data_IF_594254565624
#
_entry.id   IF_594254565624
#
_cell.length_a   1.000
_cell.length_b   1.000
_cell.length_c   1.000
_cell.angle_alpha   90.00
_cell.angle_beta   90.00
_cell.angle_gamma   90.00
#
_symmetry.space_group_name_H-M   'P 1'
#
loop_
_entity.id
_entity.type
_entity.pdbx_description
1 polymer ?
#
# COMPACT_ATOMS: atom_id res chain seq x y z
N UNK A 1 -5.35 11.77 -17.35
CA UNK A 1 -5.55 10.74 -16.50
C UNK A 1 -6.42 11.11 -15.72
N UNK A 2 -7.55 10.67 -15.04
CA UNK A 2 -8.73 10.74 -14.06
C UNK A 2 -7.57 10.15 -13.07
N UNK A 3 -7.28 11.24 -11.77
CA UNK A 3 -6.64 11.46 -10.42
C UNK A 3 -7.40 10.58 -9.57
N UNK A 4 -7.83 9.84 -8.95
CA UNK A 4 -8.80 9.13 -8.13
C UNK A 4 -8.39 10.20 -6.84
N UNK A 5 -9.79 10.74 -6.48
CA UNK A 5 -9.37 11.53 -5.35
C UNK A 5 -9.32 10.74 -3.85
N UNK A 6 -8.99 11.33 -3.12
CA UNK A 6 -8.78 10.79 -1.77
C UNK A 6 -10.22 10.07 -1.18
N UNK A 7 -10.93 10.65 -1.16
CA UNK A 7 -12.19 10.31 -0.89
C UNK A 7 -12.57 8.86 -1.84
N UNK A 8 -12.32 8.41 -2.75
CA UNK A 8 -12.33 7.20 -3.17
C UNK A 8 -11.07 6.07 -3.20
N UNK A 9 -10.28 6.57 -2.08
CA UNK A 9 -9.02 5.38 -1.95
C UNK A 9 -9.34 5.28 -0.66
N UNK A 10 -10.15 6.25 0.59
CA UNK A 10 -10.11 6.24 1.60
C UNK A 10 -11.56 5.54 1.98
N UNK A 11 -12.00 4.53 3.19
CA UNK A 11 -13.26 4.37 3.46
C UNK A 11 -13.17 5.34 5.30
N UNK A 12 -14.42 5.63 5.31
CA UNK A 12 -14.68 6.14 5.92
C UNK A 12 -13.99 5.63 7.59
N UNK A 13 -13.30 6.61 8.10
CA UNK A 13 -12.67 6.53 9.58
C UNK A 13 -10.80 5.75 9.23
N UNK A 14 -10.67 5.52 7.63
CA UNK A 14 -8.88 5.13 7.81
C UNK A 14 -8.67 6.70 7.78
N UNK A 15 -7.15 6.72 8.03
CA UNK A 15 -6.17 7.67 8.38
C UNK A 15 -5.91 8.21 6.70
N UNK A 16 -5.67 9.05 6.69
CA UNK A 16 -4.82 9.86 5.77
C UNK A 16 -3.10 9.21 5.59
N UNK A 17 -2.85 9.83 6.62
CA UNK A 17 -1.06 8.83 6.22
C UNK A 17 -0.91 7.86 6.58
N UNK A 18 -2.03 6.51 6.78
CA UNK A 18 -2.23 5.78 6.67
C UNK A 18 -2.04 5.23 5.25
N UNK A 19 -2.98 5.95 4.50
CA UNK A 19 -2.78 6.09 2.98
C UNK A 19 -1.40 6.18 2.00
N UNK A 20 -0.86 7.35 2.95
CA UNK A 20 0.43 7.82 2.11
C UNK A 20 1.66 6.23 2.52
N UNK A 21 1.63 5.69 3.58
CA UNK A 21 2.66 4.96 3.92
C UNK A 21 1.98 3.69 2.76
N UNK A 22 0.74 2.93 2.68
CA UNK A 22 0.49 2.23 2.62
C UNK A 22 0.57 1.80 1.15
N UNK A 23 0.81 3.33 0.07
CA UNK A 23 0.92 3.79 -1.05
C UNK A 23 2.30 3.80 -1.46
N UNK A 24 3.37 4.05 -0.68
CA UNK A 24 4.73 4.13 -0.71
C UNK A 24 5.63 2.69 -0.53
N UNK A 25 4.42 1.72 0.42
CA UNK A 25 4.70 0.39 0.75
C UNK A 25 4.85 -0.51 -0.95
N UNK A 26 3.77 -0.06 -1.51
CA UNK A 26 3.08 -0.72 -2.35
C UNK A 26 3.74 -0.69 -3.67
N UNK A 27 4.50 0.79 -3.83
CA UNK A 27 4.72 1.17 -4.92
C UNK A 27 6.25 0.94 -4.70
N UNK A 28 7.27 0.47 -3.87
CA UNK A 28 8.64 -0.53 -3.16
C UNK A 28 8.62 -1.88 -3.83
N UNK A 29 7.25 -2.42 -3.66
CA UNK A 29 6.94 -3.82 -3.63
C UNK A 29 7.12 -4.01 -5.26
N UNK A 30 6.13 -3.32 -6.69
CA UNK A 30 5.83 -3.04 -7.43
C UNK A 30 7.44 -3.09 -7.76
N UNK A 31 8.55 -1.97 -7.60
CA UNK A 31 9.84 -1.58 -8.07
C UNK A 31 10.37 -2.90 -7.92
N UNK A 32 10.05 -3.57 -6.65
CA UNK A 32 10.86 -5.00 -6.61
C UNK A 32 10.61 -6.04 -7.29
N UNK A 33 9.34 -6.32 -7.70
CA UNK A 33 8.81 -7.07 -8.80
C UNK A 33 9.19 -7.54 -10.19
N UNK A 34 9.22 -5.68 -10.91
CA UNK A 34 9.58 -5.55 -11.87
C UNK A 34 11.19 -5.59 -12.01
N UNK A 35 11.90 -5.32 -11.01
CA UNK A 35 13.53 -5.90 -10.67
C UNK A 35 13.88 -6.86 -10.98
N UNK A 36 12.91 -7.83 -10.28
CA UNK A 36 13.41 -9.41 -9.97
C UNK A 36 12.84 -10.31 -11.22
N UNK A 37 11.68 -9.34 -11.98
CA UNK A 37 11.64 -10.09 -13.52
C UNK A 37 12.52 -9.54 -14.81
N UNK A 38 12.99 -8.38 -13.96
CA UNK A 38 14.46 -7.96 -15.23
C UNK A 38 13.19 -6.86 -16.42
N UNK A 39 12.42 -6.61 -15.95
CA UNK A 39 10.94 -5.89 -16.91
C UNK A 39 11.51 -4.33 -16.40
N UNK A 40 11.15 -3.68 -17.66
CA UNK A 40 11.38 -2.03 -17.34
C UNK A 40 10.25 -1.64 -16.99
N UNK A 41 10.91 -0.46 -16.11
CA UNK A 41 9.46 0.66 -15.89
C UNK A 41 8.98 1.02 -16.89
N UNK A 42 7.91 0.92 -17.42
CA UNK A 42 6.94 1.56 -18.29
C UNK A 42 6.18 2.37 -17.72
N UNK A 43 5.65 2.69 -16.65
CA UNK A 43 5.37 3.67 -15.82
C UNK A 43 5.62 3.80 -14.11
N UNK A 44 5.44 4.89 -13.75
CA UNK A 44 5.67 5.41 -12.67
C UNK A 44 5.28 4.38 -11.40
N UNK A 45 6.00 3.64 -10.24
CA UNK A 45 5.35 3.04 -9.62
C UNK A 45 4.42 3.38 -8.36
N UNK A 46 4.23 4.38 -7.98
CA UNK A 46 3.43 5.20 -7.55
C UNK A 46 2.49 5.46 -7.99
N UNK A 47 2.26 5.59 -9.29
CA UNK A 47 0.78 5.70 -10.23
C UNK A 47 0.18 4.20 -10.11
N UNK A 48 1.08 3.29 -10.23
CA UNK A 48 0.23 2.05 -10.53
C UNK A 48 -0.24 1.59 -8.97
N UNK A 49 0.29 1.75 -8.08
CA UNK A 49 -0.22 2.10 -6.69
C UNK A 49 -1.27 2.15 -6.29
N UNK A 50 -1.19 3.83 -6.56
CA UNK A 50 -2.63 4.42 -6.32
C UNK A 50 -3.64 4.10 -7.33
N UNK A 51 -3.14 3.71 -8.80
CA UNK A 51 -4.28 2.71 -9.67
C UNK A 51 -4.36 1.78 -8.96
N UNK A 52 -4.23 0.87 -8.52
CA UNK A 52 -4.25 -0.59 -7.98
C UNK A 52 -4.93 -0.17 -6.39
N UNK A 53 -5.02 0.73 -5.82
CA UNK A 53 -6.10 0.79 -4.46
C UNK A 53 -7.11 1.73 -5.17
N UNK A 54 -7.33 2.68 -6.03
CA UNK A 54 -7.89 2.95 -6.67
C UNK A 54 -9.40 1.89 -7.06
N UNK A 55 -8.60 0.83 -7.80
CA UNK A 55 -9.26 0.24 -8.04
C UNK A 55 -9.87 -1.11 -7.19
N UNK A 56 -9.88 -0.94 -6.07
CA UNK A 56 -9.98 -1.66 -4.90
C UNK A 56 -9.32 -3.08 -4.61
N UNK A 57 -7.96 -3.26 -5.24
CA UNK A 57 -6.99 -4.52 -5.15
C UNK A 57 -6.25 -4.53 -3.79
N UNK A 58 -6.12 -3.66 -3.14
CA UNK A 58 -5.56 -3.49 -2.12
C UNK A 58 -6.40 -2.42 -1.10
N UNK A 59 -6.05 -3.38 0.41
CA UNK A 59 -6.82 -2.44 1.08
C UNK A 59 -6.31 -2.35 2.26
N UNK A 60 -6.02 -1.11 2.86
CA UNK A 60 -4.86 -0.25 4.21
C UNK A 60 -5.70 -0.74 5.32
N UNK A 61 -4.99 -1.67 6.35
CA UNK A 61 -5.02 -2.55 7.52
C UNK A 61 -4.17 -1.70 8.26
N UNK A 62 -4.59 -0.90 9.78
CA UNK A 62 -3.96 -0.61 10.26
C UNK A 62 -4.13 -1.73 11.62
N UNK A 63 -2.86 -1.71 12.38
CA UNK A 63 -2.30 -2.38 13.56
C UNK A 63 -2.31 -1.73 14.92
N UNK A 64 -3.34 -1.91 15.09
CA UNK A 64 -3.64 -1.19 17.08
C UNK A 64 -1.86 -1.70 17.35
N UNK A 65 -1.38 -0.43 18.36
CA UNK A 65 -0.88 -0.88 18.77
C UNK A 65 -0.67 -1.91 19.98
N UNK A 66 -1.93 -2.22 20.22
CA UNK A 66 -2.38 -3.57 21.00
C UNK A 66 -1.97 -4.71 20.49
N UNK A 67 -1.67 -4.69 19.25
CA UNK A 67 -1.42 -6.41 18.77
C UNK A 67 0.01 -6.37 18.51
N UNK A 68 1.04 -5.88 18.86
CA UNK A 68 2.03 -6.15 19.10
C UNK A 68 2.87 -6.96 20.17
N UNK A 69 1.91 -7.11 21.03
CA UNK A 69 2.07 -7.64 22.09
C UNK A 69 2.52 -9.33 21.97
N UNK A 70 1.20 -9.90 21.13
CA UNK A 70 1.32 -11.42 20.61
C UNK A 70 2.57 -12.02 19.45
N UNK A 71 3.10 -11.09 19.19
CA UNK A 71 4.00 -11.87 18.39
C UNK A 71 5.23 -12.14 19.15
N UNK A 72 5.80 -11.33 20.19
CA UNK A 72 7.15 -12.23 20.88
C UNK A 72 6.91 -13.29 21.77
N UNK A 73 5.81 -14.26 22.06
CA UNK A 73 5.72 -15.26 22.78
C UNK A 73 5.97 -16.79 21.29
N UNK A 74 5.56 -16.54 20.40
CA UNK A 74 6.28 -18.03 19.27
C UNK A 74 7.96 -18.04 19.40
N UNK A 75 8.72 -17.18 19.59
CA UNK A 75 10.06 -17.53 19.47
C UNK A 75 10.76 -17.92 20.90
N UNK A 76 10.42 -18.11 21.79
CA UNK A 76 10.94 -19.18 22.96
C UNK A 76 10.77 -20.63 22.96
#
# INVERSE_FOLDING_TARGET
>A
MHRPSTSDLLKNGESYYSLVVAVAKRAREITDELNDQGMEMTEKPVQMAVDEFAKGKYKIVESNSDDEDLFEEEQK
#
